data_IF_348504697445
#
_entry.id   IF_348504697445
#
_cell.length_a   1.000
_cell.length_b   1.000
_cell.length_c   1.000
_cell.angle_alpha   90.00
_cell.angle_beta   90.00
_cell.angle_gamma   90.00
#
_symmetry.space_group_name_H-M   'P 1'
#
loop_
_entity.id
_entity.type
_entity.pdbx_description
1 polymer ?
#
# COMPACT_ATOMS: atom_id res chain seq x y z
N UNK A 1 18.15 -4.20 9.91
CA UNK A 1 17.40 -5.05 8.86
C UNK A 1 16.45 -4.30 7.97
N UNK A 2 15.88 -4.24 7.13
CA UNK A 2 15.07 -4.01 6.19
C UNK A 2 13.68 -4.58 6.80
N UNK A 3 12.40 -3.57 6.95
CA UNK A 3 11.11 -4.24 7.13
C UNK A 3 10.32 -4.90 5.49
N UNK A 4 9.64 -5.88 5.83
CA UNK A 4 8.70 -6.32 4.49
C UNK A 4 7.66 -6.72 4.99
N UNK A 5 6.94 -6.04 3.82
CA UNK A 5 5.43 -5.79 3.54
C UNK A 5 4.71 -6.37 2.99
N UNK A 6 3.36 -6.85 2.54
CA UNK A 6 3.01 -7.30 1.30
C UNK A 6 1.49 -7.12 0.89
N UNK A 7 1.10 -7.05 -0.27
CA UNK A 7 -0.48 -7.14 -0.72
C UNK A 7 -0.80 -8.40 -0.90
N UNK A 8 -2.16 -8.97 -1.04
CA UNK A 8 -2.58 -10.00 -1.37
C UNK A 8 -3.52 -9.13 -2.38
N UNK A 9 -3.64 -9.19 -3.12
CA UNK A 9 -4.08 -9.23 -4.21
C UNK A 9 -5.07 -9.75 -5.21
N UNK A 10 -6.19 -8.68 -5.78
CA UNK A 10 -7.73 -9.95 -5.89
C UNK A 10 -8.00 -8.77 -7.14
N UNK A 11 -8.30 -9.87 -8.33
CA UNK A 11 -8.77 -9.19 -9.57
C UNK A 11 -10.37 -9.89 -9.95
N UNK A 12 -11.40 -8.92 -10.18
CA UNK A 12 -12.91 -9.39 -10.14
C UNK A 12 -13.33 -10.61 -8.77
N UNK A 13 -12.75 -9.67 -7.73
CA UNK A 13 -12.91 -10.78 -6.15
C UNK A 13 -11.87 -11.91 -6.35
N UNK A 14 -11.74 -12.88 -7.47
CA UNK A 14 -10.61 -13.60 -7.81
C UNK A 14 -8.67 -13.27 -6.77
N UNK A 15 -8.50 -14.17 -6.03
CA UNK A 15 -7.22 -14.32 -5.67
C UNK A 15 -6.09 -13.95 -6.66
N UNK A 16 -5.61 -12.69 -6.88
CA UNK A 16 -4.16 -12.87 -7.96
C UNK A 16 -2.89 -13.01 -7.36
N UNK A 17 -2.46 -13.34 -6.26
CA UNK A 17 -1.58 -13.80 -5.61
C UNK A 17 -1.11 -12.66 -5.15
N UNK A 18 0.33 -12.38 -4.58
CA UNK A 18 0.65 -11.98 -3.58
C UNK A 18 2.26 -10.99 -3.92
N UNK A 19 2.33 -9.60 -3.39
CA UNK A 19 3.42 -8.87 -3.69
C UNK A 19 3.85 -8.88 -2.67
N UNK A 20 5.05 -9.18 -2.67
CA UNK A 20 5.99 -8.49 -1.62
C UNK A 20 7.34 -8.00 -1.78
N UNK A 21 7.51 -6.50 -0.85
CA UNK A 21 8.31 -5.02 -1.07
C UNK A 21 8.57 -5.36 0.55
N UNK A 22 10.26 -4.84 0.19
CA UNK A 22 11.22 -4.55 0.84
C UNK A 22 11.45 -3.27 0.65
N UNK A 23 10.99 -1.89 2.53
CA UNK A 23 11.42 -0.79 2.74
C UNK A 23 12.95 -0.77 3.06
N UNK A 24 12.91 0.56 2.37
CA UNK A 24 14.89 0.82 2.54
C UNK A 24 14.28 1.69 3.18
N UNK A 25 14.58 1.46 4.92
CA UNK A 25 14.36 2.22 6.32
C UNK A 25 16.09 3.08 6.06
N UNK A 26 16.86 2.21 5.69
CA UNK A 26 18.45 3.25 5.97
C UNK A 26 18.60 4.59 5.17
N UNK A 27 17.93 4.67 3.90
CA UNK A 27 18.06 5.45 3.22
C UNK A 27 17.28 6.20 3.14
N UNK A 28 15.62 5.82 3.40
CA UNK A 28 14.25 6.16 3.37
C UNK A 28 13.31 6.16 4.46
N UNK A 29 14.14 6.63 5.61
CA UNK A 29 13.58 6.14 7.02
C UNK A 29 11.73 6.83 6.88
N UNK A 30 11.58 8.34 6.91
CA UNK A 30 10.30 8.55 6.72
C UNK A 30 9.31 8.27 5.88
N UNK A 31 9.63 7.77 4.50
CA UNK A 31 9.12 7.09 3.46
C UNK A 31 8.72 6.00 3.71
N UNK A 32 9.45 5.22 4.75
CA UNK A 32 9.50 3.77 4.56
C UNK A 32 8.37 3.75 6.10
N UNK A 33 8.77 4.74 6.98
CA UNK A 33 7.59 4.29 8.17
C UNK A 33 5.97 4.98 8.07
N UNK A 34 6.19 5.61 6.90
CA UNK A 34 4.80 6.02 6.02
C UNK A 34 4.19 4.75 5.39
N UNK A 35 5.02 4.65 4.38
CA UNK A 35 4.26 3.65 4.15
C UNK A 35 3.55 2.35 4.86
N UNK A 36 4.99 1.92 5.89
CA UNK A 36 4.59 1.30 7.42
C UNK A 36 3.25 1.27 8.32
N UNK A 37 2.97 2.39 7.99
CA UNK A 37 1.80 3.17 8.95
C UNK A 37 0.38 2.88 8.41
N UNK A 38 0.55 3.05 6.66
CA UNK A 38 -0.24 2.94 5.88
C UNK A 38 -1.01 1.29 5.47
N UNK A 39 0.53 0.72 5.51
CA UNK A 39 0.23 -0.91 5.37
C UNK A 39 -0.51 -1.65 6.53
N UNK A 40 -0.21 -0.94 8.17
CA UNK A 40 -0.60 -1.67 8.85
C UNK A 40 -1.88 -1.03 9.64
N UNK A 41 -2.80 0.05 8.97
CA UNK A 41 -3.36 0.80 9.43
C UNK A 41 -3.47 1.52 10.86
N UNK A 42 -1.94 1.32 11.42
CA UNK A 42 -2.30 1.28 13.01
C UNK A 42 -2.23 3.40 13.32
N UNK A 43 -2.26 3.95 12.54
CA UNK A 43 -2.47 5.62 12.52
C UNK A 43 -4.05 5.84 12.37
N UNK A 44 -4.85 5.13 12.69
CA UNK A 44 -6.53 5.05 12.87
C UNK A 44 -7.11 5.80 11.41
N UNK A 45 -7.83 7.24 11.53
CA UNK A 45 -8.35 8.07 10.94
C UNK A 45 -7.65 8.95 10.54
N UNK A 46 -8.11 9.48 9.07
CA UNK A 46 -7.97 10.55 8.74
C UNK A 46 -8.81 12.05 8.93
N UNK A 47 -8.28 13.08 8.57
CA UNK A 47 -9.12 14.34 8.80
C UNK A 47 -10.36 14.39 8.23
N UNK A 48 -10.57 13.57 6.82
CA UNK A 48 -11.79 13.50 6.23
C UNK A 48 -12.81 12.07 6.28
N UNK A 49 -12.49 11.34 7.70
CA UNK A 49 -13.46 10.13 8.34
C UNK A 49 -12.57 8.82 7.60
N UNK A 50 -11.64 8.79 6.93
CA UNK A 50 -11.01 8.01 5.88
C UNK A 50 -10.50 6.84 6.82
N UNK A 51 -10.09 5.75 6.77
CA UNK A 51 -9.05 4.55 7.44
C UNK A 51 -7.50 5.52 6.58
N UNK A 52 -6.73 5.54 7.58
CA UNK A 52 -5.09 5.48 6.98
C UNK A 52 -4.34 4.04 6.63
N UNK A 53 -5.25 3.28 5.90
CA UNK A 53 -4.96 2.34 5.48
C UNK A 53 -5.14 1.84 3.72
N UNK A 54 -4.25 0.82 3.40
CA UNK A 54 -4.10 0.50 1.71
C UNK A 54 -4.71 -0.81 1.79
N UNK A 55 -5.42 -1.29 2.77
CA UNK A 55 -6.51 -2.78 2.30
C UNK A 55 -7.90 -2.09 1.82
N UNK A 56 -8.12 -2.95 0.87
CA UNK A 56 -9.17 -2.33 0.45
C UNK A 56 -8.59 -1.01 -1.23
N UNK A 57 -8.06 -0.43 -0.75
CA UNK A 57 -7.64 0.41 -1.57
C UNK A 57 -7.49 0.12 -3.24
N UNK A 58 -7.56 0.44 -4.38
CA UNK A 58 -7.61 -0.38 -5.53
C UNK A 58 -6.04 0.38 -6.72
N UNK A 59 -5.82 -0.49 -7.24
CA UNK A 59 -5.01 0.49 -8.57
C UNK A 59 -5.57 1.22 -9.42
N UNK A 60 -5.45 2.22 -9.36
CA UNK A 60 -7.19 3.10 -10.28
C UNK A 60 -6.26 2.91 -11.41
N UNK A 61 -4.85 3.00 -11.76
CA UNK A 61 -4.48 3.13 -13.58
C UNK A 61 -3.04 2.33 -13.37
N UNK A 62 -3.48 1.92 -14.58
CA UNK A 62 -2.68 0.64 -15.12
C UNK A 62 -2.01 1.15 -16.39
N UNK A 63 -0.81 0.94 -16.75
CA UNK A 63 0.01 1.45 -18.00
C UNK A 63 0.56 0.19 -18.43
N UNK A 64 0.07 -0.57 -19.61
CA UNK A 64 0.88 -1.58 -20.19
C UNK A 64 2.40 -1.33 -20.11
N UNK A 65 3.18 -2.34 -19.56
CA UNK A 65 4.75 -2.46 -19.89
C UNK A 65 5.37 -1.41 -19.41
N UNK A 66 4.68 -0.40 -18.40
CA UNK A 66 5.29 0.61 -17.54
C UNK A 66 4.86 0.78 -16.47
N UNK A 67 4.30 1.27 -15.64
CA UNK A 67 3.92 1.00 -14.17
C UNK A 67 2.32 0.64 -13.83
N UNK A 68 1.74 0.25 -12.56
CA UNK A 68 0.76 0.67 -12.02
C UNK A 68 0.66 1.44 -10.89
N UNK A 69 -0.35 2.17 -10.84
CA UNK A 69 -0.42 3.11 -9.67
C UNK A 69 -1.47 3.18 -8.44
N UNK A 70 -1.80 3.31 -7.52
CA UNK A 70 -2.75 2.77 -6.39
C UNK A 70 -2.11 3.55 -4.95
N UNK A 71 -2.90 3.13 -4.21
CA UNK A 71 -2.41 4.19 -2.64
C UNK A 71 -3.63 5.03 -2.61
N UNK A 72 -4.43 5.83 -3.50
CA UNK A 72 -5.53 6.09 -3.12
C UNK A 72 -6.58 5.63 -2.13
N UNK A 73 -5.92 6.43 -0.80
CA UNK A 73 -6.66 5.00 0.31
C UNK A 73 -8.38 6.34 0.86
N UNK A 74 -8.85 7.93 0.15
CA UNK A 74 -9.78 8.43 0.35
C UNK A 74 -10.65 8.45 -0.30
N UNK A 75 -11.25 8.17 -1.49
CA UNK A 75 -12.00 7.94 -2.68
C UNK A 75 -12.46 6.17 -2.22
#
# INVERSE_FOLDING_TARGET
MNPRVFFDLSIDEQSAGRIVMELVTDSTPITAENFWALYTGEKGINTVGKPLHYKGSTFHCIIPMYMVYGGDITH
#
